data_IF_655573993279
#
_entry.id   IF_655573993279
#
_cell.length_a   1.000
_cell.length_b   1.000
_cell.length_c   1.000
_cell.angle_alpha   90.00
_cell.angle_beta   90.00
_cell.angle_gamma   90.00
#
_symmetry.space_group_name_H-M   'P 1'
#
loop_
_entity.id
_entity.type
_entity.pdbx_description
1 polymer ?
#
# COMPACT_ATOMS: atom_id res chain seq x y z
N UNK A 1 -4.48 -4.09 -14.61
CA UNK A 1 -5.38 -4.59 -14.56
C UNK A 1 -5.75 -5.94 -13.83
N UNK A 2 -4.42 -7.17 -14.21
CA UNK A 2 -4.91 -7.96 -14.00
C UNK A 2 -4.48 -8.18 -12.23
N UNK A 3 -3.41 -7.28 -11.88
CA UNK A 3 -3.58 -7.13 -10.16
C UNK A 3 -4.65 -6.13 -9.42
N UNK A 4 -5.54 -5.66 -10.20
CA UNK A 4 -7.16 -5.08 -9.28
C UNK A 4 -8.00 -6.56 -9.59
N UNK A 5 -8.39 -7.08 -10.94
CA UNK A 5 -9.26 -8.43 -10.94
C UNK A 5 -8.70 -9.20 -10.13
N UNK A 6 -7.85 -9.79 -9.43
CA UNK A 6 -7.60 -10.72 -8.54
C UNK A 6 -7.48 -10.33 -6.99
N UNK A 7 -7.08 -8.95 -6.71
CA UNK A 7 -7.49 -8.54 -5.50
C UNK A 7 -8.08 -7.75 -5.16
N UNK A 8 -9.28 -7.26 -5.83
CA UNK A 8 -10.77 -6.88 -5.52
C UNK A 8 -11.68 -7.48 -6.25
N UNK A 9 -11.55 -7.82 -7.13
CA UNK A 9 -12.77 -8.48 -7.80
C UNK A 9 -13.15 -10.05 -6.86
N UNK A 10 -12.16 -10.41 -7.28
CA UNK A 10 -12.55 -12.15 -6.81
C UNK A 10 -12.80 -12.62 -5.66
N UNK A 11 -11.89 -11.66 -4.58
CA UNK A 11 -12.68 -12.13 -3.17
C UNK A 11 -14.05 -12.00 -2.74
N UNK A 12 -14.30 -10.00 -3.21
CA UNK A 12 -15.05 -10.19 -2.89
C UNK A 12 -16.44 -10.64 -4.28
N UNK A 13 -16.27 -11.39 -5.14
CA UNK A 13 -16.96 -12.49 -5.52
C UNK A 13 -17.19 -13.79 -4.92
N UNK A 14 -16.09 -14.42 -4.46
CA UNK A 14 -15.69 -15.36 -3.56
C UNK A 14 -16.71 -15.53 -2.32
N UNK A 15 -17.09 -14.40 -1.20
CA UNK A 15 -17.59 -14.12 -0.26
C UNK A 15 -18.64 -13.69 -0.94
N UNK A 16 -19.34 -12.91 -1.81
CA UNK A 16 -20.40 -13.00 -2.64
C UNK A 16 -20.93 -14.26 -2.81
N UNK A 17 -20.57 -15.41 -3.00
CA UNK A 17 -21.37 -16.32 -3.27
C UNK A 17 -20.84 -17.90 -2.48
N UNK A 18 -20.58 -17.00 -1.26
CA UNK A 18 -20.41 -18.14 0.10
C UNK A 18 -20.67 -17.92 0.62
N UNK A 19 -22.21 -17.02 0.83
CA UNK A 19 -22.94 -16.48 2.06
C UNK A 19 -24.07 -15.78 1.55
N UNK A 20 -25.56 -15.93 1.54
CA UNK A 20 -26.76 -15.32 1.26
C UNK A 20 -26.92 -14.24 2.06
N UNK A 21 -26.05 -13.71 3.41
CA UNK A 21 -26.27 -12.72 4.24
C UNK A 21 -25.32 -11.56 2.97
N UNK A 22 -24.44 -11.70 2.52
CA UNK A 22 -23.57 -10.69 2.61
C UNK A 22 -24.38 -9.71 0.92
N UNK A 23 -24.18 -8.70 1.53
CA UNK A 23 -24.44 -7.25 0.48
C UNK A 23 -24.16 -7.45 -1.05
N UNK A 24 -25.01 -7.80 -1.92
CA UNK A 24 -24.57 -7.52 -3.35
C UNK A 24 -23.95 -6.48 -4.36
N UNK A 25 -24.41 -5.35 -3.23
CA UNK A 25 -23.57 -4.16 -3.79
C UNK A 25 -22.22 -3.95 -3.43
N UNK A 26 -21.64 -4.43 -2.42
CA UNK A 26 -19.78 -4.92 -1.82
C UNK A 26 -18.93 -5.82 -3.25
N UNK A 27 -19.51 -6.46 -3.78
CA UNK A 27 -18.90 -7.19 -5.09
C UNK A 27 -19.47 -6.35 -6.50
N UNK A 28 -20.98 -5.50 -6.67
CA UNK A 28 -20.87 -4.40 -7.31
C UNK A 28 -19.78 -3.52 -7.49
N UNK A 29 -19.51 -3.09 -6.44
CA UNK A 29 -18.86 -1.97 -6.02
C UNK A 29 -17.18 -1.70 -6.51
N UNK A 30 -16.85 -3.31 -6.25
CA UNK A 30 -15.63 -3.91 -6.71
C UNK A 30 -15.31 -4.13 -8.55
N UNK A 31 -16.49 -3.90 -8.83
CA UNK A 31 -16.58 -4.73 -10.35
C UNK A 31 -16.98 -3.11 -11.41
N UNK A 32 -17.29 -2.43 -10.21
CA UNK A 32 -17.34 -0.77 -10.95
C UNK A 32 -16.18 -0.50 -10.79
N UNK A 33 -15.68 -0.26 -9.97
CA UNK A 33 -14.06 0.13 -9.60
C UNK A 33 -12.94 -0.70 -10.90
N UNK A 34 -13.11 -2.37 -11.39
CA UNK A 34 -12.34 -2.30 -12.21
C UNK A 34 -12.58 -1.96 -13.52
N UNK A 35 -14.07 -2.15 -13.88
CA UNK A 35 -14.53 -1.18 -15.17
C UNK A 35 -14.27 -0.16 -15.69
N UNK A 36 -14.52 0.71 -14.44
CA UNK A 36 -13.96 2.43 -14.37
C UNK A 36 -12.11 2.31 -14.33
N UNK A 37 -12.09 1.73 -13.63
CA UNK A 37 -10.29 1.77 -14.17
C UNK A 37 -9.48 1.09 -15.37
N UNK A 38 -10.19 0.30 -15.81
CA UNK A 38 -9.88 -0.31 -17.22
C UNK A 38 -10.51 0.88 -18.32
N UNK A 39 -12.02 1.70 -18.46
CA UNK A 39 -11.78 2.68 -18.97
C UNK A 39 -10.83 3.88 -18.72
N UNK A 40 -10.51 4.51 -17.62
CA UNK A 40 -9.64 5.39 -17.33
C UNK A 40 -8.00 4.96 -17.85
N UNK A 41 -7.80 3.86 -17.70
CA UNK A 41 -6.29 3.05 -18.52
C UNK A 41 -6.09 3.49 -19.65
N UNK A 42 -7.55 4.01 -20.32
CA UNK A 42 -7.75 4.27 -21.71
C UNK A 42 -7.25 5.91 -21.87
N UNK A 43 -7.52 6.43 -21.03
CA UNK A 43 -7.16 7.97 -21.31
C UNK A 43 -5.38 8.23 -21.74
N UNK A 44 -5.05 9.17 -22.03
CA UNK A 44 -3.26 9.50 -22.78
C UNK A 44 -3.17 10.26 -22.00
N UNK A 45 -2.60 10.47 -20.89
CA UNK A 45 -2.79 12.23 -20.86
C UNK A 45 -0.98 12.74 -20.90
N UNK A 46 -0.52 13.84 -21.60
CA UNK A 46 0.18 14.23 -22.05
C UNK A 46 1.10 15.56 -21.07
N UNK A 47 2.49 15.06 -20.01
CA UNK A 47 2.97 15.77 -19.05
C UNK A 47 3.96 16.26 -20.02
N UNK A 48 4.48 17.03 -20.30
CA UNK A 48 5.14 18.65 -20.84
C UNK A 48 6.31 18.52 -19.65
N UNK A 49 6.08 17.98 -18.94
CA UNK A 49 7.15 18.54 -17.61
C UNK A 49 9.05 18.54 -17.77
N UNK A 50 9.27 19.18 -17.27
CA UNK A 50 10.96 18.96 -17.09
C UNK A 50 11.23 17.81 -16.21
N UNK A 51 11.45 17.09 -16.78
CA UNK A 51 11.98 15.57 -16.13
C UNK A 51 13.50 15.53 -16.08
N UNK A 52 13.86 15.46 -14.51
CA UNK A 52 14.75 15.35 -14.43
C UNK A 52 16.06 14.64 -14.95
N UNK A 53 17.58 14.81 -15.43
CA UNK A 53 17.90 14.01 -16.33
C UNK A 53 18.43 12.60 -15.92
N UNK A 54 18.18 11.70 -16.43
CA UNK A 54 17.73 10.01 -15.85
C UNK A 54 19.13 9.71 -15.36
N UNK A 55 20.21 10.01 -15.17
CA UNK A 55 21.24 9.90 -14.92
C UNK A 55 22.02 10.37 -13.77
N UNK A 56 21.13 11.79 -13.30
CA UNK A 56 20.93 12.57 -12.28
C UNK A 56 19.97 12.25 -11.21
N UNK A 57 19.34 11.34 -11.52
CA UNK A 57 18.26 11.21 -10.86
C UNK A 57 18.42 10.31 -9.27
N UNK A 58 19.13 9.27 -9.49
CA UNK A 58 19.86 8.70 -7.88
C UNK A 58 20.30 9.31 -7.23
N UNK A 59 21.26 9.78 -7.59
CA UNK A 59 22.23 10.73 -6.89
C UNK A 59 21.71 12.21 -6.20
N UNK A 60 20.40 12.45 -7.22
CA UNK A 60 19.83 13.76 -6.55
C UNK A 60 19.25 13.59 -5.15
N UNK A 61 17.78 12.15 -5.25
CA UNK A 61 17.22 11.72 -4.76
C UNK A 61 17.94 11.19 -3.17
N UNK A 62 19.21 10.71 -3.76
CA UNK A 62 19.89 10.39 -2.67
C UNK A 62 20.50 11.70 -1.68
N UNK A 63 20.95 12.16 -2.05
CA UNK A 63 20.99 13.19 -1.50
C UNK A 63 20.08 14.17 -0.34
N UNK A 64 18.69 13.92 -1.12
CA UNK A 64 17.82 14.42 -0.50
C UNK A 64 17.08 13.52 0.35
N UNK A 65 17.79 11.90 0.31
CA UNK A 65 17.35 11.28 1.76
C UNK A 65 18.67 11.63 2.53
N UNK A 66 19.89 11.56 2.23
CA UNK A 66 20.21 11.79 3.21
C UNK A 66 20.55 13.33 4.02
N UNK A 67 20.04 14.03 3.92
CA UNK A 67 19.69 15.63 4.68
C UNK A 67 18.45 14.85 5.14
N UNK A 68 17.36 14.67 4.36
CA UNK A 68 15.85 14.05 5.16
C UNK A 68 15.94 13.25 5.95
N UNK A 69 16.96 12.17 6.17
CA UNK A 69 17.01 11.76 7.45
C UNK A 69 17.30 12.19 9.10
N UNK A 70 18.45 13.13 8.36
CA UNK A 70 18.80 13.88 9.89
C UNK A 70 17.85 13.94 11.26
N UNK A 71 16.93 14.01 11.12
CA UNK A 71 15.69 14.22 12.02
C UNK A 71 15.66 12.80 12.47
N UNK A 72 15.58 11.94 12.22
CA UNK A 72 15.40 10.46 12.48
C UNK A 72 16.46 9.87 13.05
N UNK A 73 17.91 10.07 12.56
CA UNK A 73 18.31 9.81 13.76
C UNK A 73 19.09 10.81 14.60
N UNK A 74 18.82 11.91 14.83
CA UNK A 74 18.61 12.49 16.43
C UNK A 74 17.66 11.65 17.14
N UNK A 75 16.39 11.92 16.80
CA UNK A 75 15.07 11.46 17.57
C UNK A 75 14.95 9.84 17.49
N UNK A 76 15.05 9.17 16.94
CA UNK A 76 15.29 7.67 16.95
C UNK A 76 16.41 6.77 17.59
N UNK A 77 17.59 7.43 17.43
CA UNK A 77 19.21 6.90 18.10
C UNK A 77 18.68 6.39 19.40
N UNK A 78 18.03 7.04 20.32
CA UNK A 78 18.15 6.66 21.43
C UNK A 78 17.46 4.84 21.83
N UNK A 79 16.35 4.56 20.82
CA UNK A 79 15.21 3.60 20.91
C UNK A 79 15.67 2.51 19.81
N UNK A 80 16.63 3.00 19.35
CA UNK A 80 17.28 1.70 18.21
C UNK A 80 17.34 0.19 18.65
N UNK A 81 16.96 -0.83 18.83
CA UNK A 81 16.58 -2.10 19.42
C UNK A 81 17.50 -2.57 17.75
N UNK A 82 18.53 -3.50 17.72
CA UNK A 82 18.92 -4.19 16.94
C UNK A 82 18.54 -5.37 16.60
N UNK A 83 18.18 -5.85 17.36
CA UNK A 83 17.24 -7.58 17.93
C UNK A 83 16.07 -7.17 16.71
N UNK A 84 15.44 -6.30 16.71
CA UNK A 84 14.36 -5.71 15.55
C UNK A 84 14.52 -6.49 14.24
N UNK A 85 15.61 -6.42 13.66
CA UNK A 85 16.20 -6.63 12.44
C UNK A 85 15.76 -8.12 12.40
N UNK A 86 16.08 -9.07 13.51
CA UNK A 86 15.28 -10.64 13.23
C UNK A 86 14.22 -10.72 13.97
N UNK A 87 13.47 -9.19 13.31
CA UNK A 87 11.58 -9.32 13.63
C UNK A 87 11.53 -9.58 15.79
N UNK A 88 12.53 -9.70 16.41
CA UNK A 88 12.46 -9.98 17.85
C UNK A 88 11.79 -8.19 18.56
N UNK A 89 11.23 -8.39 19.74
CA UNK A 89 10.82 -7.36 20.28
C UNK A 89 10.32 -5.79 19.48
N UNK A 90 9.96 -6.48 18.31
CA UNK A 90 9.06 -5.35 17.20
C UNK A 90 7.85 -4.72 17.93
N UNK A 91 7.07 -5.45 18.43
CA UNK A 91 5.80 -4.72 19.03
C UNK A 91 6.13 -3.81 20.15
N UNK A 92 7.31 -3.67 21.30
CA UNK A 92 7.91 -3.26 22.10
C UNK A 92 8.44 -2.00 21.79
N UNK A 93 9.24 -2.11 20.43
CA UNK A 93 10.08 -0.92 20.41
C UNK A 93 9.06 0.30 19.57
N UNK A 94 7.44 -0.63 18.81
CA UNK A 94 6.65 0.41 18.17
C UNK A 94 6.27 0.93 19.25
N UNK A 95 6.08 0.71 20.43
CA UNK A 95 5.16 1.13 21.09
C UNK A 95 5.57 2.08 22.29
N UNK A 96 6.96 2.14 22.10
CA UNK A 96 8.18 3.26 22.93
C UNK A 96 8.27 4.61 21.95
N UNK A 97 8.41 4.30 20.15
CA UNK A 97 8.54 4.73 19.37
C UNK A 97 7.35 5.76 19.69
N UNK A 98 6.05 5.51 19.50
CA UNK A 98 4.87 5.98 19.66
C UNK A 98 4.57 7.28 21.13
N UNK A 99 5.00 6.02 21.81
CA UNK A 99 5.04 7.12 22.95
C UNK A 99 5.88 8.66 23.43
N UNK A 100 7.11 7.72 22.55
CA UNK A 100 7.82 8.84 23.13
C UNK A 100 7.94 10.10 21.16
N UNK A 101 8.08 9.74 20.53
CA UNK A 101 8.06 10.07 19.25
C UNK A 101 7.18 10.77 19.03
N UNK A 102 6.69 12.06 18.57
CA UNK A 102 5.63 13.07 18.29
C UNK A 102 5.91 14.06 17.15
N UNK A 103 6.68 13.64 16.25
CA UNK A 103 7.02 14.93 15.39
C UNK A 103 6.53 14.25 14.04
N UNK A 104 5.90 15.39 13.72
CA UNK A 104 4.68 15.26 12.07
C UNK A 104 5.77 14.91 10.86
N UNK A 105 7.02 15.52 11.11
CA UNK A 105 7.80 15.38 10.11
C UNK A 105 8.18 14.08 9.63
N UNK A 106 8.89 13.50 10.63
CA UNK A 106 9.08 11.88 10.83
C UNK A 106 7.76 11.31 10.29
N UNK A 107 6.69 11.57 10.94
CA UNK A 107 5.54 10.46 10.85
C UNK A 107 5.22 10.69 9.07
N UNK A 108 5.09 11.72 8.18
CA UNK A 108 5.07 11.79 7.10
C UNK A 108 6.42 11.24 6.21
N UNK A 109 7.94 11.70 6.32
CA UNK A 109 8.57 11.26 5.67
C UNK A 109 9.12 10.11 5.48
N UNK A 110 8.82 9.40 6.85
CA UNK A 110 9.07 7.82 7.17
C UNK A 110 8.48 6.91 5.82
N UNK A 111 7.22 7.27 5.61
CA UNK A 111 6.88 6.25 4.62
C UNK A 111 7.59 6.69 3.17
N UNK A 112 7.30 8.26 2.76
CA UNK A 112 7.98 8.62 1.54
C UNK A 112 9.84 8.22 1.47
N UNK A 113 10.37 7.74 2.49
CA UNK A 113 11.48 7.41 1.72
C UNK A 113 11.88 6.09 2.35
N UNK A 114 10.81 5.69 3.02
CA UNK A 114 11.05 3.63 3.04
C UNK A 114 9.88 2.63 1.66
N UNK A 115 9.24 3.72 1.63
CA UNK A 115 8.35 2.84 0.34
C UNK A 115 8.08 3.55 -0.86
N UNK A 116 8.95 4.59 -1.34
CA UNK A 116 8.93 5.57 -2.37
C UNK A 116 10.48 5.56 -2.92
N UNK A 117 10.81 6.61 -2.09
CA UNK A 117 11.97 7.05 -2.53
C UNK A 117 13.28 6.47 -2.76
N UNK A 118 13.74 5.58 -1.61
CA UNK A 118 14.56 4.48 -1.14
C UNK A 118 14.78 3.18 -2.36
N UNK A 119 13.39 2.68 -1.99
CA UNK A 119 13.33 2.05 -3.53
C UNK A 119 13.47 1.78 -4.92
N UNK A 120 13.55 3.14 -5.23
CA UNK A 120 13.57 4.22 -6.64
C UNK A 120 14.83 3.87 -6.83
N UNK A 121 15.86 4.59 -5.38
CA UNK A 121 17.29 4.44 -5.74
C UNK A 121 17.78 3.15 -6.17
N UNK A 122 17.38 2.49 -4.99
CA UNK A 122 17.84 0.98 -5.49
C UNK A 122 17.59 0.55 -6.91
N UNK A 123 16.52 0.37 -7.35
CA UNK A 123 16.45 0.11 -8.95
C UNK A 123 17.17 1.01 -9.81
N UNK A 124 17.28 2.20 -9.65
CA UNK A 124 18.63 2.95 -10.45
C UNK A 124 19.97 2.44 -10.24
N UNK A 125 20.28 2.41 -8.73
CA UNK A 125 22.01 2.17 -8.52
C UNK A 125 22.34 0.59 -9.04
N UNK A 126 20.81 -0.24 -9.24
CA UNK A 126 21.44 -1.47 -9.55
C UNK A 126 21.37 -1.10 -11.16
N UNK A 127 20.79 -0.73 -11.89
CA UNK A 127 20.72 -0.53 -13.23
C UNK A 127 21.71 0.09 -14.09
N UNK A 128 22.68 1.26 -13.52
CA UNK A 128 23.56 2.10 -13.59
C UNK A 128 24.87 1.12 -12.55
N UNK A 129 24.96 0.15 -12.29
CA UNK A 129 25.80 -0.83 -11.49
C UNK A 129 26.70 0.61 -10.66
N UNK A 130 25.70 1.34 -10.08
CA UNK A 130 26.69 1.50 -8.75
C UNK A 130 26.63 1.32 -7.53
N UNK A 131 27.22 0.45 -7.43
CA UNK A 131 27.26 -0.12 -6.15
C UNK A 131 27.39 0.81 -4.95
N UNK A 132 28.04 1.77 -4.74
CA UNK A 132 28.15 2.56 -3.90
C UNK A 132 26.45 3.58 -3.52
N UNK A 133 25.84 3.88 -4.30
CA UNK A 133 24.70 4.17 -3.89
C UNK A 133 23.76 2.86 -3.44
N UNK A 134 23.86 1.81 -4.57
CA UNK A 134 22.97 0.41 -3.45
C UNK A 134 23.36 0.37 -2.16
N UNK A 135 24.10 -0.02 -1.78
CA UNK A 135 24.91 -0.43 -0.42
C UNK A 135 24.23 0.47 0.91
N UNK A 136 24.15 2.09 0.42
CA UNK A 136 24.31 3.09 1.01
C UNK A 136 22.29 3.68 0.91
N UNK A 137 21.69 2.73 0.32
CA UNK A 137 20.41 2.79 -0.15
C UNK A 137 19.90 1.97 0.59
N UNK A 138 20.21 0.48 0.90
CA UNK A 138 20.19 -0.47 1.38
C UNK A 138 20.43 -0.16 3.10
N UNK A 139 21.54 0.32 3.35
CA UNK A 139 21.25 0.60 4.72
C UNK A 139 20.80 1.40 5.24
N UNK A 140 20.46 2.75 4.57
CA UNK A 140 19.07 3.96 5.13
C UNK A 140 18.27 3.14 5.10
N UNK A 141 17.61 2.38 4.21
CA UNK A 141 16.84 1.60 4.06
C UNK A 141 15.91 0.82 5.47
N UNK A 142 17.29 -0.02 5.84
CA UNK A 142 17.56 -0.98 7.16
C UNK A 142 17.86 -0.14 8.47
N UNK A 143 18.14 1.37 8.72
CA UNK A 143 17.89 2.24 9.33
C UNK A 143 16.55 2.37 9.51
N UNK A 144 15.79 2.89 8.74
CA UNK A 144 14.49 3.29 8.45
C UNK A 144 13.79 2.31 9.08
N UNK A 145 13.95 0.79 9.13
CA UNK A 145 13.25 -0.22 9.20
C UNK A 145 13.17 -0.16 11.19
N UNK A 146 14.46 0.25 11.18
CA UNK A 146 15.20 0.29 12.75
C UNK A 146 13.99 1.33 13.60
N UNK A 147 14.06 2.08 12.76
CA UNK A 147 13.42 3.70 13.31
C UNK A 147 11.78 3.22 13.51
N UNK A 148 10.94 2.27 12.73
CA UNK A 148 9.46 2.26 12.40
C UNK A 148 9.19 0.74 12.81
N UNK A 149 10.48 -0.11 12.94
CA UNK A 149 9.98 -1.93 12.76
C UNK A 149 9.04 -2.34 12.19
N UNK A 150 8.63 -1.60 11.04
CA UNK A 150 7.35 -1.55 9.90
C UNK A 150 7.87 -2.94 8.94
N UNK A 151 7.53 -4.18 8.92
CA UNK A 151 7.54 -4.82 8.01
C UNK A 151 7.15 -4.91 6.66
N UNK A 152 6.74 -3.94 6.39
CA UNK A 152 6.23 -3.31 5.10
C UNK A 152 7.92 -2.79 4.24
N UNK A 153 8.72 -2.29 5.19
CA UNK A 153 9.89 -2.01 4.71
C UNK A 153 10.83 -3.30 3.84
N UNK A 154 10.71 -4.24 4.36
CA UNK A 154 11.73 -5.48 3.76
C UNK A 154 10.82 -6.36 2.65
N UNK A 155 9.51 -6.06 2.99
CA UNK A 155 8.39 -6.62 1.69
C UNK A 155 8.21 -5.69 0.39
N UNK A 156 8.93 -4.50 0.52
CA UNK A 156 8.76 -3.66 -0.26
C UNK A 156 10.86 -3.53 -1.39
N UNK A 157 11.69 -3.84 -0.36
CA UNK A 157 12.97 -4.63 -1.05
C UNK A 157 13.09 -5.58 -1.85
N UNK A 158 12.16 -6.51 -1.10
CA UNK A 158 12.17 -8.14 -1.31
C UNK A 158 11.40 -7.90 -3.04
N UNK A 159 10.29 -7.28 -3.21
CA UNK A 159 9.36 -7.00 -4.38
C UNK A 159 10.21 -6.26 -5.47
N UNK A 160 10.75 -5.55 -4.87
CA UNK A 160 11.98 -4.56 -5.89
C UNK A 160 13.10 -5.61 -6.42
N UNK A 161 13.73 -6.42 -5.92
CA UNK A 161 14.53 -7.15 -6.49
C UNK A 161 13.97 -8.40 -7.41
N UNK A 162 12.84 -8.79 -6.70
CA UNK A 162 12.52 -10.17 -7.53
C UNK A 162 11.43 -9.75 -8.68
N UNK A 163 11.37 -8.64 -8.99
CA UNK A 163 10.74 -8.14 -10.12
C UNK A 163 11.65 -7.30 -11.01
N UNK A 164 12.79 -7.16 -10.69
CA UNK A 164 13.80 -6.00 -11.49
C UNK A 164 13.66 -6.83 -12.65
N UNK A 165 13.55 -7.87 -13.03
CA UNK A 165 13.99 -9.16 -14.37
C UNK A 165 12.84 -9.41 -14.92
N UNK A 166 12.26 -9.58 -16.45
CA UNK A 166 11.18 -9.55 -16.98
C UNK A 166 10.21 -8.59 -17.14
N UNK A 167 9.32 -8.66 -18.30
CA UNK A 167 8.14 -7.16 -18.61
C UNK A 167 7.35 -7.59 -17.49
N UNK A 168 6.02 -6.78 -17.75
CA UNK A 168 5.02 -6.67 -17.01
C UNK A 168 4.33 -7.58 -17.49
N UNK A 169 3.89 -8.10 -18.39
CA UNK A 169 3.08 -9.45 -18.28
C UNK A 169 3.48 -10.61 -18.02
N UNK A 170 4.91 -10.79 -18.11
CA UNK A 170 5.27 -11.73 -17.25
C UNK A 170 5.20 -12.37 -15.54
N UNK A 171 5.82 -10.72 -15.31
CA UNK A 171 5.86 -10.10 -13.91
C UNK A 171 4.68 -11.15 -13.26
N UNK A 172 3.58 -9.66 -13.76
CA UNK A 172 2.04 -10.16 -13.40
C UNK A 172 1.73 -11.65 -13.40
N UNK A 173 1.99 -12.64 -14.41
CA UNK A 173 1.40 -14.21 -14.86
C UNK A 173 2.50 -14.86 -13.28
N UNK A 174 3.81 -14.71 -13.63
CA UNK A 174 4.46 -15.56 -12.20
C UNK A 174 3.83 -15.07 -11.06
N UNK A 175 3.89 -13.77 -10.88
CA UNK A 175 3.09 -13.57 -8.83
C UNK A 175 2.16 -14.14 -9.04
N UNK A 176 0.86 -13.99 -9.98
CA UNK A 176 -0.08 -14.64 -10.01
C UNK A 176 -0.08 -16.27 -9.79
N UNK A 177 0.83 -16.68 -10.60
CA UNK A 177 0.82 -18.64 -10.43
C UNK A 177 1.67 -18.90 -9.37
N UNK A 178 2.65 -17.74 -8.68
CA UNK A 178 3.14 -18.23 -7.67
C UNK A 178 1.88 -17.72 -6.35
N UNK A 179 1.21 -16.95 -6.49
CA UNK A 179 0.08 -16.93 -5.28
C UNK A 179 -0.66 -17.69 -5.32
N UNK A 180 -1.51 -18.17 -6.38
CA UNK A 180 -2.15 -19.38 -6.76
C UNK A 180 -1.73 -21.05 -6.35
N UNK A 181 0.03 -20.76 -6.58
CA UNK A 181 0.25 -21.98 -6.09
C UNK A 181 0.22 -22.21 -4.78
N UNK A 182 0.73 -21.10 -4.21
CA UNK A 182 1.05 -20.90 -2.79
C UNK A 182 -0.34 -21.43 -2.09
N UNK A 183 -2.06 -20.53 -2.60
CA UNK A 183 -2.64 -21.32 -1.87
C UNK A 183 -3.45 -22.64 -2.21
N UNK A 184 -3.14 -22.94 -3.67
CA UNK A 184 -3.16 -24.21 -3.87
C UNK A 184 -2.65 -25.31 -2.47
N UNK A 185 -1.37 -25.31 -2.33
CA UNK A 185 -0.89 -25.60 -0.92
C UNK A 185 -0.93 -25.62 -0.21
N UNK A 186 -1.48 -24.55 0.18
CA UNK A 186 -2.22 -24.31 1.84
C UNK A 186 -3.38 -25.29 1.65
N UNK A 187 -4.30 -25.11 0.45
CA UNK A 187 -5.34 -25.56 0.62
C UNK A 187 -5.05 -27.32 0.83
N UNK A 188 -4.23 -27.85 0.00
CA UNK A 188 -3.66 -29.18 0.04
C UNK A 188 -3.15 -29.26 1.76
N UNK A 189 -2.44 -28.71 1.66
CA UNK A 189 -1.42 -28.82 3.53
C UNK A 189 -2.99 -28.86 4.33
N UNK A 190 -3.93 -28.29 4.84
CA UNK A 190 -5.54 -27.71 5.52
C UNK A 190 -5.81 -29.51 5.29
N UNK A 191 -6.51 -29.79 3.89
CA UNK A 191 -7.20 -30.85 3.38
C UNK A 191 -6.17 -32.20 4.33
N UNK A 192 -5.19 -32.22 3.98
CA UNK A 192 -4.06 -33.63 4.27
C UNK A 192 -3.89 -33.51 5.11
N UNK A 193 -3.26 -32.64 5.77
CA UNK A 193 -2.22 -32.92 6.93
C UNK A 193 -2.76 -31.95 8.22
N UNK A 194 -3.92 -31.56 8.13
CA UNK A 194 -4.69 -30.38 9.15
C UNK A 194 -4.07 -29.36 9.33
N UNK A 195 -2.99 -28.74 8.45
CA UNK A 195 -2.32 -27.92 8.59
C UNK A 195 -2.94 -26.64 7.92
N UNK A 196 -3.12 -25.23 9.33
CA UNK A 196 -4.05 -24.47 8.90
C UNK A 196 -3.53 -23.08 8.68
N UNK A 197 -2.22 -23.36 9.11
CA UNK A 197 -1.29 -22.14 9.39
C UNK A 197 -0.65 -21.56 7.96
N UNK A 198 -0.95 -21.73 7.02
CA UNK A 198 -0.65 -21.48 5.74
C UNK A 198 -1.87 -21.04 5.24
N UNK A 199 -3.18 -21.48 5.49
CA UNK A 199 -3.80 -21.11 4.95
C UNK A 199 -4.56 -19.51 5.24
N UNK A 200 -4.23 -19.75 6.72
CA UNK A 200 -4.64 -18.61 7.54
C UNK A 200 -4.00 -17.18 7.21
N UNK A 201 -2.31 -17.76 6.92
CA UNK A 201 -1.60 -16.80 6.54
C UNK A 201 -1.28 -16.03 5.06
N UNK A 202 -2.17 -16.78 4.29
CA UNK A 202 -2.43 -16.36 2.66
C UNK A 202 -3.49 -16.34 2.34
N UNK A 203 -3.94 -17.45 2.39
CA UNK A 203 -5.57 -16.93 1.21
C UNK A 203 -6.56 -16.23 2.79
N UNK A 204 -6.87 -16.75 4.28
CA UNK A 204 -7.68 -15.90 4.59
C UNK A 204 -7.15 -14.42 5.25
N UNK A 205 -5.82 -14.11 4.92
CA UNK A 205 -5.23 -12.88 5.30
C UNK A 205 -5.19 -11.62 4.25
N UNK A 206 -4.76 -12.49 2.93
CA UNK A 206 -4.67 -11.61 1.95
C UNK A 206 -5.64 -11.19 1.23
N UNK A 207 -6.50 -12.39 1.30
CA UNK A 207 -7.77 -12.28 0.38
C UNK A 207 -8.99 -12.31 0.79
N UNK A 208 -9.62 -12.81 1.75
CA UNK A 208 -11.20 -12.49 2.35
C UNK A 208 -11.29 -11.78 3.47
N UNK A 209 -10.15 -11.61 4.15
CA UNK A 209 -10.59 -10.73 5.54
C UNK A 209 -10.38 -9.43 5.13
N UNK A 210 -10.34 -8.96 3.89
CA UNK A 210 -10.10 -7.36 3.23
C UNK A 210 -11.92 -7.74 2.83
N UNK A 211 -12.61 -8.85 2.16
CA UNK A 211 -13.82 -8.54 2.07
C UNK A 211 -14.87 -8.88 2.82
N UNK A 212 -14.40 -9.41 3.82
CA UNK A 212 -15.18 -9.55 5.65
C UNK A 212 -15.06 -8.28 6.08
N UNK A 213 -13.51 -7.60 5.82
CA UNK A 213 -13.51 -6.21 6.23
C UNK A 213 -14.65 -5.49 5.73
N UNK A 214 -14.88 -5.50 4.46
CA UNK A 214 -15.82 -4.63 3.84
C UNK A 214 -17.31 -4.80 4.24
N UNK A 215 -17.78 -6.30 4.31
CA UNK A 215 -18.91 -6.44 4.99
C UNK A 215 -19.45 -5.56 6.49
N UNK A 216 -18.09 -5.83 7.32
CA UNK A 216 -18.58 -5.46 8.60
C UNK A 216 -18.41 -3.45 8.56
N UNK A 217 -17.98 -3.00 8.07
CA UNK A 217 -17.95 -1.25 7.34
C UNK A 217 -19.39 -1.47 6.79
N UNK A 218 -19.86 -1.92 5.88
CA UNK A 218 -21.25 -1.77 4.72
C UNK A 218 -21.93 -1.85 6.34
N UNK A 219 -21.97 -3.06 6.67
CA UNK A 219 -23.26 -3.32 8.07
C UNK A 219 -23.50 -2.06 8.97
N UNK A 220 -22.37 -1.83 9.33
CA UNK A 220 -22.21 -0.98 10.22
C UNK A 220 -22.64 0.29 9.94
N UNK A 221 -22.01 0.90 8.77
CA UNK A 221 -22.20 2.05 8.57
C UNK A 221 -23.80 2.49 7.38
N UNK A 222 -24.32 1.47 7.21
CA UNK A 222 -26.03 1.37 6.69
C UNK A 222 -26.63 1.77 7.95
N UNK A 223 -26.59 1.42 8.87
CA UNK A 223 -27.26 2.19 10.59
C UNK A 223 -26.98 3.19 11.06
N UNK A 224 -25.91 3.13 11.09
CA UNK A 224 -25.10 4.35 11.48
C UNK A 224 -25.08 6.07 10.49
N UNK A 225 -24.54 6.85 11.50
CA UNK A 225 -24.20 8.41 10.28
C UNK A 225 -22.79 7.79 9.78
N UNK A 226 -23.01 8.33 8.19
CA UNK A 226 -21.73 8.75 7.74
C UNK A 226 -20.44 9.71 8.36
N UNK A 227 -19.58 9.08 8.25
CA UNK A 227 -17.84 10.33 9.12
C UNK A 227 -17.62 11.83 8.30
N UNK A 228 -17.97 11.65 7.40
CA UNK A 228 -18.01 12.83 6.21
C UNK A 228 -16.51 13.22 6.55
N UNK A 229 -15.34 12.00 6.43
CA UNK A 229 -14.00 12.21 6.72
C UNK A 229 -13.81 13.33 7.92
N UNK A 230 -14.51 13.36 9.28
CA UNK A 230 -14.14 14.10 10.25
C UNK A 230 -13.19 13.83 11.15
N UNK A 231 -12.90 12.11 10.80
CA UNK A 231 -12.01 11.52 11.61
C UNK A 231 -10.04 11.54 11.14
N UNK A 232 -10.87 12.42 9.85
CA UNK A 232 -9.46 12.43 9.11
C UNK A 232 -9.19 14.35 8.62
N UNK A 233 -9.01 14.74 7.71
CA UNK A 233 -8.14 15.64 7.22
C UNK A 233 -9.67 17.18 7.10
N UNK A 234 -10.83 16.37 7.52
CA UNK A 234 -12.10 17.28 8.02
C UNK A 234 -12.74 17.15 9.08
N UNK A 235 -11.53 16.78 9.97
CA UNK A 235 -12.21 16.98 11.84
C UNK A 235 -12.28 18.45 11.87
N UNK A 236 -11.48 19.65 11.35
CA UNK A 236 -11.63 21.25 11.73
C UNK A 236 -13.33 21.33 11.33
N UNK A 237 -14.16 21.00 10.48
CA UNK A 237 -15.40 21.60 9.83
C UNK A 237 -16.61 20.41 10.17
N UNK A 238 -15.93 18.93 10.54
CA UNK A 238 -17.30 18.08 10.78
C UNK A 238 -16.64 17.65 11.91
N UNK A 239 -17.80 17.65 13.44
CA UNK A 239 -17.54 16.84 14.41
C UNK A 239 -17.39 15.14 14.29
N UNK A 240 -16.15 14.65 15.10
CA UNK A 240 -16.30 13.41 14.72
C UNK A 240 -16.84 12.45 16.36
N UNK A 241 -17.78 11.90 15.50
CA UNK A 241 -18.98 11.19 16.89
C UNK A 241 -17.96 9.55 17.63
N UNK A 242 -17.40 9.34 17.40
CA UNK A 242 -16.64 8.36 18.41
C UNK A 242 -15.40 8.71 18.89
N UNK A 243 -15.19 8.19 20.24
CA UNK A 243 -13.75 8.51 20.89
C UNK A 243 -12.13 7.93 19.93
N UNK A 244 -12.73 6.64 19.42
CA UNK A 244 -11.37 6.02 18.98
C UNK A 244 -11.88 6.08 17.14
N UNK A 245 -10.67 5.92 16.71
CA UNK A 245 -10.84 6.11 15.25
C UNK A 245 -11.49 4.79 14.01
N UNK A 246 -11.88 4.75 13.58
CA UNK A 246 -13.03 4.05 12.94
C UNK A 246 -12.54 2.67 12.84
N UNK A 247 -10.91 2.37 12.67
CA UNK A 247 -10.88 1.09 12.74
C UNK A 247 -11.05 -0.19 14.21
N UNK A 248 -10.91 1.17 15.09
CA UNK A 248 -11.15 0.32 16.52
C UNK A 248 -12.18 0.37 17.04
N UNK A 249 -13.60 1.30 16.36
CA UNK A 249 -14.84 1.03 16.46
C UNK A 249 -15.32 -0.04 16.08
N UNK A 250 -14.71 -0.50 14.58
CA UNK A 250 -15.38 -2.05 13.98
C UNK A 250 -14.65 -3.33 14.45
N UNK A 251 -13.50 -2.83 15.08
CA UNK A 251 -12.61 -3.94 15.43
C UNK A 251 -13.38 -4.13 16.91
N UNK A 252 -13.73 -3.39 17.28
CA UNK A 252 -14.32 -3.81 19.29
C UNK A 252 -15.40 -4.55 18.66
N UNK A 253 -16.51 -3.76 17.92
CA UNK A 253 -18.10 -3.95 17.79
C UNK A 253 -17.90 -5.76 17.04
N UNK A 254 -17.15 -5.97 16.39
CA UNK A 254 -17.19 -7.05 15.33
C UNK A 254 -16.45 -8.61 15.89
N UNK A 255 -15.23 -7.97 16.67
CA UNK A 255 -14.36 -9.01 17.10
C UNK A 255 -13.85 -8.97 18.30
N UNK A 256 -14.74 -8.10 19.05
CA UNK A 256 -14.55 -7.92 20.64
C UNK A 256 -12.55 -7.63 20.95
N UNK A 257 -11.94 -6.83 20.12
CA UNK A 257 -10.39 -6.19 20.23
C UNK A 257 -9.93 -4.77 19.90
N UNK A 258 -10.55 -4.12 20.94
CA UNK A 258 -10.39 -2.79 20.81
C UNK A 258 -9.18 -2.07 20.19
N UNK A 259 -8.15 -2.73 20.39
CA UNK A 259 -6.67 -2.60 19.99
C UNK A 259 -6.14 -3.27 18.75
N UNK A 260 -7.08 -4.08 18.17
CA UNK A 260 -6.55 -4.37 16.86
C UNK A 260 -7.01 -3.40 15.57
N UNK A 261 -5.99 -2.78 14.70
CA UNK A 261 -6.46 -2.10 13.48
C UNK A 261 -7.49 -2.88 12.72
N UNK A 262 -8.94 -2.65 12.58
CA UNK A 262 -9.74 -3.31 11.18
C UNK A 262 -9.30 -2.59 10.04
N UNK A 263 -8.65 -2.10 9.20
CA UNK A 263 -8.29 -1.36 8.13
C UNK A 263 -8.66 -1.57 6.94
N UNK A 264 -9.41 -1.21 6.35
CA UNK A 264 -9.91 -1.20 4.93
C UNK A 264 -9.61 -0.56 3.66
N UNK A 265 -9.69 -1.04 2.29
CA UNK A 265 -9.72 -0.42 1.46
C UNK A 265 -10.62 0.90 1.02
N UNK A 266 -10.17 1.34 -0.44
CA UNK A 266 -11.05 2.47 -1.01
C UNK A 266 -12.83 2.17 -0.93
N UNK A 267 -13.07 1.07 -1.21
CA UNK A 267 -14.69 0.64 -1.42
C UNK A 267 -15.23 1.00 0.30
N UNK A 268 -14.86 0.30 1.20
CA UNK A 268 -15.67 0.76 2.58
C UNK A 268 -15.27 2.03 3.27
N UNK A 269 -13.87 2.29 2.65
CA UNK A 269 -13.10 3.96 2.99
C UNK A 269 -14.34 4.80 2.59
N UNK A 270 -14.73 5.10 1.35
CA UNK A 270 -15.59 5.46 0.48
C UNK A 270 -17.12 5.79 1.45
N UNK A 271 -17.28 4.12 1.62
CA UNK A 271 -18.32 4.20 2.22
C UNK A 271 -18.95 4.27 3.25
N UNK A 272 -17.95 4.36 4.39
CA UNK A 272 -18.63 5.02 5.68
C UNK A 272 -18.07 6.46 5.79
N UNK A 273 -17.73 6.86 4.85
CA UNK A 273 -17.76 8.40 4.84
C UNK A 273 -19.34 9.26 4.24
N UNK A 274 -19.40 8.77 3.01
CA UNK A 274 -20.09 9.25 2.14
C UNK A 274 -20.98 8.53 1.67
N UNK A 275 -21.32 7.11 2.28
CA UNK A 275 -22.15 5.70 1.64
C UNK A 275 -21.71 5.53 0.03
N UNK A 276 -22.71 5.75 -0.95
CA UNK A 276 -22.60 5.39 -2.28
C UNK A 276 -21.46 6.68 -3.09
N UNK A 277 -21.59 7.37 -2.49
CA UNK A 277 -20.98 8.68 -3.19
C UNK A 277 -19.51 9.01 -2.64
N UNK A 278 -19.47 8.60 -1.64
CA UNK A 278 -17.72 8.30 -0.95
C UNK A 278 -16.98 6.99 -1.47
N UNK A 279 -17.83 6.02 -2.13
CA UNK A 279 -17.40 4.74 -3.04
C UNK A 279 -17.10 5.62 -4.32
N UNK A 280 -18.11 6.39 -5.01
CA UNK A 280 -17.68 6.61 -6.25
C UNK A 280 -16.56 7.46 -6.54
N UNK A 281 -16.73 8.36 -5.53
CA UNK A 281 -15.28 9.84 -5.60
C UNK A 281 -13.86 8.53 -5.49
N UNK A 282 -14.01 7.87 -4.23
CA UNK A 282 -12.66 6.82 -4.21
C UNK A 282 -12.26 5.58 -5.42
N UNK A 283 -13.28 5.42 -5.67
CA UNK A 283 -12.86 4.46 -6.99
C UNK A 283 -12.44 5.86 -8.46
N UNK A 284 -13.46 6.73 -8.58
CA UNK A 284 -12.81 7.95 -9.55
C UNK A 284 -11.31 8.40 -9.29
N UNK A 285 -11.18 8.53 -8.17
CA UNK A 285 -9.87 9.32 -7.93
C UNK A 285 -8.66 8.34 -8.14
N UNK A 286 -9.78 7.13 -7.35
CA UNK A 286 -8.14 6.14 -7.70
C UNK A 286 -7.89 5.58 -8.85
N UNK A 287 -8.82 5.62 -9.75
CA UNK A 287 -9.17 5.23 -11.44
C UNK A 287 -8.10 6.40 -12.42
N UNK A 288 -8.10 7.51 -12.01
CA UNK A 288 -7.43 9.04 -12.24
C UNK A 288 -5.85 8.36 -12.15
N UNK A 289 -5.94 8.31 -10.56
CA UNK A 289 -4.24 8.09 -10.69
C UNK A 289 -3.69 7.10 -11.30
N UNK A 290 -4.05 5.77 -11.02
CA UNK A 290 -3.56 4.81 -12.17
C UNK A 290 -3.24 4.83 -14.05
N UNK A 291 -4.45 5.90 -14.26
CA UNK A 291 -4.59 6.22 -15.62
C UNK A 291 -3.73 7.26 -16.16
N UNK A 292 -2.99 7.96 -15.12
CA UNK A 292 -1.96 8.91 -14.97
C UNK A 292 -0.54 8.30 -15.11
N UNK A 293 -0.21 7.31 -14.52
CA UNK A 293 0.65 6.44 -14.26
C UNK A 293 1.12 5.35 -14.90
N UNK A 294 -0.02 5.02 -16.01
CA UNK A 294 -0.51 4.41 -17.31
C UNK A 294 0.41 5.17 -18.41
N UNK A 295 0.03 6.33 -18.47
CA UNK A 295 0.36 7.29 -19.30
C UNK A 295 1.63 7.67 -19.38
N UNK A 296 2.56 7.34 -18.27
CA UNK A 296 3.75 7.81 -18.35
C UNK A 296 5.05 7.14 -18.77
N UNK A 297 4.94 5.80 -19.36
CA UNK A 297 5.87 5.14 -19.76
C UNK A 297 7.13 4.52 -19.19
N UNK A 298 6.64 3.58 -17.81
CA UNK A 298 7.32 3.62 -16.76
C UNK A 298 8.12 2.64 -16.99
N UNK A 299 9.38 1.84 -16.29
CA UNK A 299 10.24 0.72 -17.05
C UNK A 299 9.53 -0.45 -15.94
N UNK A 300 9.26 -1.57 -16.88
CA UNK A 300 8.69 -2.72 -15.85
C UNK A 300 9.59 -3.39 -14.60
N UNK A 301 10.86 -2.59 -14.89
CA UNK A 301 11.92 -2.40 -13.47
C UNK A 301 11.17 -2.21 -12.09
N UNK A 302 10.46 -1.25 -12.37
CA UNK A 302 9.75 -0.90 -10.96
C UNK A 302 8.75 -1.29 -10.96
N UNK A 303 8.23 -2.38 -11.20
CA UNK A 303 7.06 -2.79 -11.08
C UNK A 303 6.38 -3.44 -9.37
N UNK A 304 7.73 -3.95 -8.74
CA UNK A 304 7.78 -3.78 -7.31
C UNK A 304 6.63 -2.82 -6.21
N UNK A 305 7.36 -1.39 -6.86
CA UNK A 305 6.70 -0.21 -6.64
C UNK A 305 4.92 -0.23 -6.41
N UNK A 306 4.67 -0.80 -7.43
CA UNK A 306 3.16 -0.68 -8.24
C UNK A 306 2.10 -1.97 -7.60
N UNK A 307 3.14 -3.29 -7.33
CA UNK A 307 2.52 -4.07 -6.55
C UNK A 307 2.37 -3.65 -5.22
N UNK A 308 3.27 -2.78 -4.31
CA UNK A 308 3.17 -2.29 -2.74
C UNK A 308 2.22 -1.61 -3.00
N UNK A 309 1.81 -0.69 -4.06
CA UNK A 309 0.57 0.76 -4.58
C UNK A 309 -1.04 -0.06 -4.32
N UNK A 310 -0.70 -1.06 -5.27
CA UNK A 310 -2.27 -2.23 -5.21
C UNK A 310 -2.20 -2.49 -3.53
N UNK A 311 -1.29 -3.11 -3.01
CA UNK A 311 -2.06 -3.48 -1.67
C UNK A 311 -2.11 -2.26 -0.96
N UNK A 312 -1.31 -1.65 -1.07
CA UNK A 312 -2.17 -0.11 0.06
C UNK A 312 -3.29 0.50 -0.18
N UNK A 313 -3.85 0.40 -1.55
CA UNK A 313 -5.29 0.77 -2.16
C UNK A 313 -6.25 -0.48 -1.42
N UNK A 314 -5.83 -1.77 -1.11
CA UNK A 314 -6.89 -2.99 -1.13
C UNK A 314 -6.67 -2.84 0.69
N UNK A 315 -5.93 -2.09 1.11
CA UNK A 315 -5.80 -2.11 3.11
C UNK A 315 -5.77 -0.52 3.42
N UNK A 316 -6.04 0.03 2.89
CA UNK A 316 -5.84 1.76 3.14
C UNK A 316 -6.81 2.51 2.87
N UNK A 317 -7.18 3.61 3.35
CA UNK A 317 -8.25 4.78 3.09
C UNK A 317 -7.46 5.84 2.35
N UNK A 318 -8.23 6.25 1.57
CA UNK A 318 -7.56 7.11 -0.19
C UNK A 318 -6.35 8.24 0.54
N UNK A 319 -7.15 8.63 1.52
CA UNK A 319 -6.36 9.97 1.85
C UNK A 319 -4.93 9.41 2.58
N UNK A 320 -5.36 8.28 3.18
CA UNK A 320 -4.22 7.69 3.84
C UNK A 320 -2.54 7.22 3.18
N UNK A 321 -3.17 6.61 1.74
CA UNK A 321 -2.84 6.04 1.02
C UNK A 321 -1.99 7.72 0.40
N UNK A 322 -2.98 8.60 -0.33
CA UNK A 322 -2.41 9.94 -0.80
C UNK A 322 -1.48 10.40 -0.11
N UNK A 323 -1.47 10.99 1.12
CA UNK A 323 -1.18 11.72 1.87
C UNK A 323 0.00 11.48 2.99
N UNK A 324 0.09 10.21 3.37
CA UNK A 324 0.67 9.78 4.44
C UNK A 324 1.41 8.60 3.91
N UNK A 325 1.20 7.85 3.12
CA UNK A 325 1.88 6.53 2.63
C UNK A 325 2.75 7.11 1.18
N UNK A 326 2.42 8.22 0.86
CA UNK A 326 3.57 9.43 -0.36
C UNK A 326 2.97 8.41 -1.54
N UNK A 327 1.46 7.99 -1.21
CA UNK A 327 0.90 8.15 -2.73
C UNK A 327 1.12 9.14 -3.75
N UNK A 328 0.91 10.68 -3.10
CA UNK A 328 0.93 12.37 -3.79
C UNK A 328 2.59 12.33 -4.28
N UNK A 329 3.63 12.19 -3.55
CA UNK A 329 4.90 11.64 -3.88
C UNK A 329 5.29 11.17 -4.70
N UNK A 330 4.84 9.58 -4.78
CA UNK A 330 4.66 8.67 -5.83
C UNK A 330 4.45 9.03 -7.11
N UNK A 331 3.57 9.90 -7.47
CA UNK A 331 2.96 9.95 -8.59
C UNK A 331 3.74 11.75 -9.01
N UNK A 332 4.44 12.22 -8.13
CA UNK A 332 5.43 13.69 -8.34
C UNK A 332 6.54 12.66 -8.87
N UNK A 333 7.45 11.63 -8.41
CA UNK A 333 8.06 10.79 -8.85
C UNK A 333 8.22 10.26 -10.00
N UNK A 334 7.05 10.24 -10.14
CA UNK A 334 6.82 8.97 -11.55
C UNK A 334 7.20 10.33 -12.78
N UNK A 335 6.57 11.57 -12.50
CA UNK A 335 6.12 12.67 -13.60
C UNK A 335 7.30 12.54 -13.43
N UNK A 336 8.22 13.36 -12.73
CA UNK A 336 9.60 14.10 -13.06
C UNK A 336 10.85 13.44 -12.80
N UNK A 337 11.01 12.09 -12.67
CA UNK A 337 11.72 11.37 -12.09
C UNK A 337 12.09 9.84 -13.50
N UNK A 338 10.57 9.27 -13.17
CA UNK A 338 10.39 7.84 -13.45
C UNK A 338 9.24 7.78 -15.19
N UNK A 339 9.09 9.15 -15.82
CA UNK A 339 8.72 9.38 -17.37
C UNK A 339 9.44 9.25 -17.76
N UNK A 340 9.16 8.13 -19.14
CA UNK A 340 9.99 7.17 -20.59
C UNK A 340 11.04 6.28 -19.54
N UNK A 341 10.70 6.15 -18.83
CA UNK A 341 12.03 5.11 -18.32
C UNK A 341 12.08 3.90 -18.96
N UNK A 342 11.11 3.39 -19.46
CA UNK A 342 11.17 2.00 -20.29
C UNK A 342 11.99 2.43 -21.66
N UNK A 343 11.68 3.48 -22.31
CA UNK A 343 12.89 3.94 -23.57
C UNK A 343 14.26 3.77 -23.05
N UNK A 344 14.39 4.48 -21.94
CA UNK A 344 15.79 4.37 -21.43
C UNK A 344 16.63 3.18 -20.71
N UNK A 345 16.41 2.30 -20.53
CA UNK A 345 16.40 1.27 -19.49
C UNK A 345 15.89 -0.33 -20.59
N UNK A 346 15.29 -0.20 -21.12
CA UNK A 346 15.00 -1.37 -22.25
C UNK A 346 16.32 -1.20 -23.44
#
# INVERSE_FOLDING_TARGET
MNLILFFFVVPAGLVFASSSEVLPSIFLYHNIFFYTTYLFSKIKWNFNSPTLKFHQSGPVLLTITVIGIIPFIVEYAPYINLKNLLLIDVYETRTLVSQNIKNTYTAYTYSWFSRMILPIIIVLSIYFGNRKNLILSVLLLLFLYLCGAHKMVFIGLIFVLIFYKYDYLEKTRYFLLVMTGFICISLLATLFFDFTYLWDVSFRRVLILTALLDYCYFDFFTYNEPLYWSHSFLSTFVDYKYDVLPEYVISEVYFNKPDVNANVGIISDGFKNLRTWGILISIILTSLYFSILNSLNISPKFFGLFVLLVFSFLNGALSTILLTHGGILLLLLAIFVLQNTKQRMD
#
